data_IF_356817417379
#
_entry.id   IF_356817417379
#
_cell.length_a   1.000
_cell.length_b   1.000
_cell.length_c   1.000
_cell.angle_alpha   90.00
_cell.angle_beta   90.00
_cell.angle_gamma   90.00
#
_symmetry.space_group_name_H-M   'P 1'
#
loop_
_entity.id
_entity.type
_entity.pdbx_description
1 polymer ?
#
# COMPACT_ATOMS: atom_id res chain seq x y z
N UNK A 1 -16.17 0.30 14.82
CA UNK A 1 -14.80 -0.04 15.22
C UNK A 1 -13.38 -0.72 14.42
N UNK A 2 -12.45 -0.22 14.58
CA UNK A 2 -11.22 -0.42 13.60
C UNK A 2 -11.00 -1.67 14.87
N UNK A 3 -10.51 -2.96 14.47
CA UNK A 3 -9.67 -3.91 14.84
C UNK A 3 -8.72 -3.39 15.14
N UNK A 4 -7.61 -3.93 16.52
CA UNK A 4 -5.93 -3.48 16.35
C UNK A 4 -5.60 -4.84 16.89
N UNK A 5 -4.20 -5.06 16.42
CA UNK A 5 -3.53 -3.47 16.05
C UNK A 5 -3.69 -3.19 14.14
N UNK A 6 -3.78 -1.83 14.27
CA UNK A 6 -3.18 -1.22 12.77
C UNK A 6 -1.95 -1.34 11.84
N UNK A 7 -1.66 -1.99 10.92
CA UNK A 7 -0.56 -2.15 10.27
C UNK A 7 -0.14 -1.33 9.28
N UNK A 8 -1.35 -1.09 9.06
CA UNK A 8 -1.06 0.04 7.56
C UNK A 8 -2.90 1.00 7.15
N UNK A 9 -2.66 2.23 6.57
CA UNK A 9 -3.53 2.87 6.18
C UNK A 9 -3.25 3.16 4.83
N UNK A 10 -4.71 2.82 4.47
CA UNK A 10 -4.60 3.18 2.94
C UNK A 10 -5.57 4.39 2.34
N UNK A 11 -5.48 5.54 2.02
CA UNK A 11 -6.11 6.57 2.02
C UNK A 11 -6.26 6.78 0.23
N UNK A 12 -7.71 6.93 -0.18
CA UNK A 12 -8.07 7.48 -1.28
C UNK A 12 -8.79 8.80 -1.30
N UNK A 13 -7.90 9.33 -1.98
CA UNK A 13 -8.70 11.12 -2.28
C UNK A 13 -8.49 11.86 -3.53
N UNK A 14 -9.42 12.91 -3.70
CA UNK A 14 -9.22 13.46 -5.21
C UNK A 14 -7.53 14.23 -5.43
N UNK A 15 -7.24 13.82 -6.25
CA UNK A 15 -6.38 14.36 -6.58
C UNK A 15 -7.03 16.22 -7.52
N UNK A 16 -6.08 17.22 -7.02
CA UNK A 16 -6.87 18.47 -7.55
C UNK A 16 -5.30 19.46 -8.13
N UNK A 17 -6.14 20.65 -9.16
CA UNK A 17 -4.52 21.21 -9.24
C UNK A 17 -3.54 21.33 -8.51
N UNK A 18 -3.88 22.01 -7.27
CA UNK A 18 -3.34 22.29 -6.18
C UNK A 18 -2.52 21.44 -6.09
N UNK A 19 -3.04 20.09 -5.18
CA UNK A 19 -2.46 18.93 -5.02
C UNK A 19 -1.15 18.36 -6.20
N UNK A 20 -1.35 18.57 -7.35
CA UNK A 20 -0.20 18.17 -8.47
C UNK A 20 0.70 19.27 -8.20
N UNK A 21 0.66 20.88 -7.95
CA UNK A 21 1.24 22.19 -7.64
C UNK A 21 2.26 21.30 -6.89
N UNK A 22 1.93 21.31 -5.47
CA UNK A 22 2.62 20.51 -4.36
C UNK A 22 3.66 19.48 -4.81
N UNK A 23 3.02 18.14 -5.16
CA UNK A 23 3.72 17.37 -5.82
C UNK A 23 5.15 17.98 -6.51
N UNK A 24 4.75 18.63 -7.29
CA UNK A 24 6.12 19.13 -8.30
C UNK A 24 6.83 19.68 -7.88
N UNK A 25 6.55 20.86 -6.83
CA UNK A 25 7.02 21.34 -6.00
C UNK A 25 8.32 20.50 -5.13
N UNK A 26 7.57 19.73 -4.04
CA UNK A 26 7.95 18.73 -3.75
C UNK A 26 9.42 17.54 -4.40
N UNK A 27 9.30 17.84 -5.63
CA UNK A 27 10.35 17.08 -6.43
C UNK A 27 11.51 17.58 -6.62
N UNK A 28 11.71 18.73 -6.56
CA UNK A 28 12.56 19.66 -6.47
C UNK A 28 13.55 19.66 -4.72
N UNK A 29 12.87 18.92 -3.72
CA UNK A 29 13.47 18.92 -2.79
C UNK A 29 14.35 17.88 -2.67
N UNK A 30 15.55 17.68 -1.87
CA UNK A 30 16.63 16.61 -0.98
C UNK A 30 15.68 15.62 -0.61
N UNK A 31 15.72 14.59 -1.36
CA UNK A 31 15.50 13.66 -0.28
C UNK A 31 16.28 12.60 0.78
N UNK A 32 15.76 12.71 1.77
CA UNK A 32 17.00 12.31 2.91
C UNK A 32 16.72 10.64 2.46
N UNK A 33 17.89 9.99 3.43
CA UNK A 33 18.06 8.22 3.41
C UNK A 33 16.92 8.06 4.27
N UNK A 34 16.02 7.33 3.02
CA UNK A 34 14.55 6.67 4.10
C UNK A 34 14.84 5.37 4.33
N UNK A 35 15.93 4.94 5.29
CA UNK A 35 16.30 3.81 6.12
C UNK A 35 15.87 2.84 5.35
N UNK A 36 14.93 1.44 6.36
CA UNK A 36 14.23 0.35 6.21
C UNK A 36 12.76 0.52 5.06
N UNK A 37 12.47 1.12 4.75
CA UNK A 37 11.36 1.81 3.74
C UNK A 37 11.29 1.08 2.71
N UNK A 38 10.61 -0.13 2.53
CA UNK A 38 10.09 -0.41 1.20
C UNK A 38 9.50 0.32 0.21
N UNK A 39 9.65 0.97 -0.89
CA UNK A 39 9.12 2.44 -1.51
C UNK A 39 9.64 1.69 -3.06
N UNK A 40 8.38 1.68 -3.74
CA UNK A 40 8.46 1.59 -5.15
C UNK A 40 7.60 2.57 -5.78
N UNK A 41 7.87 3.33 -7.10
CA UNK A 41 7.53 4.08 -8.11
C UNK A 41 6.20 4.01 -8.90
N UNK A 42 5.30 4.38 -9.06
CA UNK A 42 4.00 4.52 -10.11
C UNK A 42 4.24 5.16 -11.45
N UNK A 43 4.11 3.75 -12.74
CA UNK A 43 4.52 3.94 -13.60
C UNK A 43 3.66 3.40 -14.83
N UNK A 44 2.71 2.78 -14.40
CA UNK A 44 1.26 2.42 -14.59
C UNK A 44 0.13 2.85 -14.22
N UNK A 45 -0.45 3.41 -15.35
CA UNK A 45 -1.23 4.08 -15.18
C UNK A 45 -3.06 3.25 -14.33
N UNK A 46 -3.62 3.74 -13.32
CA UNK A 46 -4.82 3.30 -12.57
C UNK A 46 -4.22 2.08 -11.35
N UNK A 47 -2.62 2.04 -11.22
CA UNK A 47 -2.25 1.08 -10.74
C UNK A 47 -1.78 1.55 -9.09
N UNK A 48 -2.53 2.81 -8.49
CA UNK A 48 -2.26 3.07 -7.40
C UNK A 48 -2.93 2.59 -6.01
N UNK A 49 -3.93 1.57 -6.58
CA UNK A 49 -4.53 0.98 -5.83
C UNK A 49 -3.49 -0.46 -5.12
N UNK A 50 -3.02 -0.87 -6.58
CA UNK A 50 -2.36 -2.05 -6.58
C UNK A 50 -1.02 -1.28 -5.36
N UNK A 51 -0.07 -0.22 -5.68
CA UNK A 51 1.12 0.16 -5.19
C UNK A 51 0.87 0.51 -3.82
N UNK A 52 0.16 1.05 -3.49
CA UNK A 52 -0.66 1.69 -1.95
C UNK A 52 -0.56 -0.08 -1.12
N UNK A 53 -1.09 -0.81 -2.09
CA UNK A 53 -0.87 -2.25 -1.46
C UNK A 53 -0.34 -2.81 -0.92
N UNK A 54 0.90 -3.08 -2.04
CA UNK A 54 2.05 -3.22 -1.74
C UNK A 54 3.26 -2.91 -0.83
N UNK A 55 2.75 -1.40 -1.16
CA UNK A 55 3.90 0.15 -0.26
C UNK A 55 3.50 -0.94 1.19
N UNK A 56 1.76 -0.95 1.36
CA UNK A 56 1.41 -1.71 2.92
C UNK A 56 2.03 -2.82 3.34
N UNK A 57 2.33 -3.62 2.37
CA UNK A 57 2.60 -5.44 2.37
C UNK A 57 3.87 -5.36 2.71
N UNK A 58 4.63 -4.55 2.03
CA UNK A 58 6.39 -4.36 2.09
C UNK A 58 6.67 -3.62 3.09
N UNK A 59 6.46 -2.99 3.61
CA UNK A 59 6.29 -2.51 5.16
C UNK A 59 6.39 -3.23 6.45
N UNK A 60 5.74 -4.18 6.24
CA UNK A 60 4.91 -5.00 7.55
C UNK A 60 5.23 -6.56 7.44
N UNK A 61 6.19 -6.77 6.27
CA UNK A 61 6.80 -7.82 6.18
C UNK A 61 7.18 -8.98 7.90
N UNK A 62 7.79 -7.68 8.63
CA UNK A 62 7.95 -8.82 10.17
C UNK A 62 6.57 -9.02 10.94
N UNK A 63 5.32 -8.37 10.34
CA UNK A 63 4.67 -8.24 11.32
C UNK A 63 3.37 -9.50 11.05
N UNK A 64 3.52 -10.17 9.47
CA UNK A 64 3.20 -11.03 9.12
C UNK A 64 4.13 -12.13 8.53
N UNK A 65 3.55 -12.81 8.94
CA UNK A 65 4.25 -14.60 8.66
C UNK A 65 4.33 -14.61 7.53
N UNK A 66 5.14 -14.33 5.95
CA UNK A 66 5.09 -14.50 4.16
C UNK A 66 5.81 -15.49 4.10
N UNK A 67 6.38 -16.68 5.53
CA UNK A 67 6.79 -17.68 5.02
C UNK A 67 7.53 -18.54 6.48
N UNK A 68 6.62 -19.08 7.22
CA UNK A 68 7.69 -20.58 7.99
C UNK A 68 6.62 -21.13 8.52
N UNK A 69 5.84 -22.17 7.97
CA UNK A 69 4.84 -22.88 9.04
C UNK A 69 5.73 -24.09 8.79
N UNK A 70 7.09 -24.84 9.66
CA UNK A 70 7.21 -26.04 9.93
C UNK A 70 6.73 -25.95 11.06
N UNK A 71 5.36 -26.49 11.18
CA UNK A 71 5.08 -27.85 12.04
C UNK A 71 3.41 -28.56 11.60
N UNK A 72 3.12 -29.26 11.09
CA UNK A 72 2.34 -30.25 11.24
C UNK A 72 0.68 -30.33 10.34
N UNK A 73 0.12 -31.54 10.38
CA UNK A 73 -0.96 -31.62 10.41
C UNK A 73 -1.51 -31.10 9.29
N UNK A 74 -1.88 -32.45 7.59
CA UNK A 74 -2.58 -33.45 7.87
C UNK A 74 -4.09 -33.84 8.42
N UNK A 75 -4.08 -32.93 8.77
CA UNK A 75 -6.31 -32.83 8.83
C UNK A 75 -6.37 -31.48 7.96
N UNK A 76 -6.98 -31.53 6.72
CA UNK A 76 -8.13 -31.93 6.67
C UNK A 76 -8.85 -32.17 5.40
N UNK A 77 -8.83 -33.63 4.90
CA UNK A 77 -9.43 -34.08 3.87
C UNK A 77 -10.53 -33.09 3.50
N UNK A 78 -10.78 -33.14 1.85
CA UNK A 78 -12.22 -32.16 1.51
C UNK A 78 -12.42 -31.20 1.85
N UNK A 79 -12.50 -30.24 1.03
CA UNK A 79 -13.62 -29.21 0.47
C UNK A 79 -13.85 -28.01 1.15
N UNK A 80 -13.37 -27.33 0.60
CA UNK A 80 -13.73 -25.94 0.19
C UNK A 80 -13.09 -24.81 -0.84
N UNK A 81 -13.24 -25.04 -1.93
CA UNK A 81 -12.99 -23.47 -3.09
C UNK A 81 -13.22 -22.19 -2.72
N UNK A 82 -12.32 -21.85 -1.36
CA UNK A 82 -12.03 -20.07 -1.27
C UNK A 82 -10.65 -19.51 -1.52
N UNK A 83 -10.84 -19.04 -2.87
CA UNK A 83 -9.81 -18.15 -3.04
C UNK A 83 -9.25 -17.42 -2.43
N UNK A 84 -8.51 -18.17 -1.07
CA UNK A 84 -7.50 -16.95 -0.13
C UNK A 84 -6.02 -16.90 -1.12
N UNK A 85 -6.01 -15.44 -1.39
CA UNK A 85 -4.86 -15.09 -1.51
C UNK A 85 -4.17 -15.64 0.03
N UNK A 86 -3.29 -16.38 -0.52
CA UNK A 86 -2.47 -16.98 1.21
C UNK A 86 -1.16 -15.96 1.08
N UNK A 87 -1.23 -15.00 1.85
CA UNK A 87 -0.31 -14.11 1.80
C UNK A 87 1.39 -14.42 1.89
N UNK A 88 1.05 -15.92 3.07
CA UNK A 88 2.01 -16.28 3.93
C UNK A 88 2.39 -17.56 3.72
N UNK A 89 2.34 -18.17 2.27
CA UNK A 89 3.01 -19.54 1.96
C UNK A 89 4.11 -19.15 1.24
N UNK A 90 5.73 -20.20 1.66
CA UNK A 90 6.96 -19.92 0.97
C UNK A 90 6.65 -20.20 -0.50
N UNK A 91 6.71 -19.40 -1.52
CA UNK A 91 6.41 -19.25 -2.75
C UNK A 91 5.39 -18.50 -3.02
N UNK A 92 4.85 -18.15 -2.47
CA UNK A 92 3.31 -17.13 -2.71
C UNK A 92 3.72 -16.19 -4.29
N UNK A 93 3.07 -15.53 -4.60
CA UNK A 93 3.16 -14.18 -5.48
C UNK A 93 3.85 -13.48 -4.63
N UNK A 94 3.76 -13.03 -3.40
CA UNK A 94 4.16 -11.17 -2.94
C UNK A 94 5.33 -12.26 -2.46
N UNK A 95 5.42 -13.53 -1.86
CA UNK A 95 6.90 -13.91 -1.41
C UNK A 95 7.74 -13.92 -2.16
N UNK A 96 7.69 -14.08 -3.59
CA UNK A 96 8.46 -14.42 -4.57
C UNK A 96 8.54 -12.61 -4.48
N UNK A 97 7.75 -12.21 -5.22
CA UNK A 97 7.66 -10.32 -5.51
C UNK A 97 8.48 -9.95 -4.68
N UNK A 98 8.76 -10.01 -2.64
CA UNK A 98 9.15 -8.73 -2.00
C UNK A 98 10.87 -9.65 -1.97
N UNK A 99 10.76 -10.86 -2.59
CA UNK A 99 12.34 -11.41 -2.52
C UNK A 99 13.20 -10.79 -3.71
N UNK A 100 12.47 -11.16 -4.59
CA UNK A 100 12.99 -10.20 -5.84
C UNK A 100 13.31 -8.92 -5.98
N UNK A 101 12.54 -7.99 -5.26
CA UNK A 101 12.80 -6.74 -5.55
C UNK A 101 13.43 -6.15 -4.54
N UNK A 102 13.57 -7.19 -2.94
CA UNK A 102 14.29 -6.60 -2.03
C UNK A 102 15.29 -5.68 -2.01
N UNK A 103 16.55 -5.67 -2.78
CA UNK A 103 17.56 -5.01 -3.66
C UNK A 103 17.32 -3.71 -4.77
N UNK A 104 16.49 -3.75 -5.31
CA UNK A 104 15.98 -2.72 -6.10
C UNK A 104 15.74 -1.76 -5.72
N UNK A 105 16.19 -0.61 -6.60
CA UNK A 105 15.65 0.93 -6.33
C UNK A 105 14.38 0.94 -6.79
N UNK A 106 13.47 2.32 -6.07
CA UNK A 106 11.82 2.83 -6.90
C UNK A 106 11.60 2.17 -7.88
N UNK A 107 12.61 2.73 -8.92
CA UNK A 107 12.20 2.78 -9.98
C UNK A 107 12.80 1.49 -11.16
N UNK A 108 13.09 0.34 -10.55
CA UNK A 108 13.35 -1.06 -10.56
C UNK A 108 12.60 -2.10 -10.51
N UNK A 109 12.04 -1.61 -9.23
CA UNK A 109 10.67 -2.34 -8.39
C UNK A 109 9.53 -2.09 -9.29
N UNK A 110 9.28 -0.76 -10.03
CA UNK A 110 7.63 -0.29 -11.14
C UNK A 110 8.35 -1.15 -12.25
N UNK A 111 9.35 -0.95 -12.71
CA UNK A 111 9.79 -1.96 -14.02
C UNK A 111 9.88 -3.15 -14.36
N UNK A 112 9.91 -3.71 -12.78
CA UNK A 112 9.37 -5.15 -12.44
C UNK A 112 8.14 -5.71 -12.54
N UNK A 113 7.17 -5.06 -11.99
CA UNK A 113 5.95 -4.72 -11.83
C UNK A 113 5.46 -4.35 -12.86
N UNK A 114 5.56 -3.82 -14.19
CA UNK A 114 5.17 -3.96 -15.49
C UNK A 114 5.22 -4.81 -16.19
N UNK A 115 6.49 -5.34 -15.82
CA UNK A 115 6.43 -6.76 -16.41
C UNK A 115 5.47 -7.93 -15.71
N UNK A 116 4.69 -8.04 -14.91
CA UNK A 116 4.03 -8.66 -13.95
C UNK A 116 3.01 -9.25 -14.52
N UNK A 117 3.10 -9.99 -15.23
CA UNK A 117 1.13 -10.82 -15.54
C UNK A 117 0.53 -11.52 -14.29
N UNK A 118 1.36 -11.77 -13.78
CA UNK A 118 0.08 -11.78 -12.70
C UNK A 118 -0.51 -11.35 -11.91
N UNK A 119 0.38 -9.94 -11.65
CA UNK A 119 -0.14 -8.92 -10.63
C UNK A 119 -1.15 -8.36 -11.79
N UNK A 120 -1.06 -7.93 -13.10
CA UNK A 120 -1.89 -7.25 -14.38
C UNK A 120 -3.08 -7.95 -14.12
N UNK A 121 -3.27 -9.51 -14.28
CA UNK A 121 -4.60 -10.50 -14.03
C UNK A 121 -5.36 -10.36 -12.75
N UNK A 122 -4.60 -10.04 -11.37
CA UNK A 122 -4.85 -10.15 -10.46
C UNK A 122 -5.73 -8.44 -10.25
N UNK A 123 -4.98 -7.60 -10.80
CA UNK A 123 -5.63 -6.32 -10.55
C UNK A 123 -6.70 -5.83 -11.50
N UNK A 124 -6.70 -6.23 -13.22
CA UNK A 124 -7.91 -6.47 -14.19
C UNK A 124 -9.11 -7.57 -12.96
N UNK A 125 -8.86 -8.51 -12.01
CA UNK A 125 -9.77 -9.12 -12.02
C UNK A 125 -10.52 -8.70 -10.83
N UNK A 126 -9.67 -8.01 -9.92
CA UNK A 126 -10.12 -6.97 -8.82
C UNK A 126 -10.71 -5.97 -9.27
N UNK A 127 -10.38 -5.05 -10.63
CA UNK A 127 -10.75 -3.49 -10.79
C UNK A 127 -12.50 -3.81 -11.51
N UNK A 128 -12.44 -5.39 -11.52
CA UNK A 128 -14.51 -5.71 -12.13
C UNK A 128 -15.00 -6.12 -10.93
N UNK A 129 -14.53 -6.58 -9.57
CA UNK A 129 -14.79 -7.29 -8.94
C UNK A 129 -15.88 -6.77 -7.91
N UNK A 130 -15.62 -5.53 -7.72
CA UNK A 130 -16.44 -4.24 -7.19
C UNK A 130 -18.01 -4.13 -7.39
N UNK A 131 -18.82 -3.41 -6.37
CA UNK A 131 -19.92 -3.26 -7.06
C UNK A 131 -20.27 -2.40 -7.46
N UNK A 132 -19.24 -1.85 -8.06
CA UNK A 132 -19.53 -0.50 -9.29
C UNK A 132 -19.28 -0.56 -10.50
N UNK A 133 -19.38 -0.64 -11.41
CA UNK A 133 -18.43 -0.67 -12.98
C UNK A 133 -17.06 0.38 -12.74
N UNK A 134 -15.94 -0.73 -13.60
CA UNK A 134 -15.06 0.24 -13.54
C UNK A 134 -14.95 1.42 -14.67
N UNK A 135 -14.73 2.52 -14.28
CA UNK A 135 -14.60 3.53 -14.88
C UNK A 135 -12.80 4.08 -15.40
N UNK A 136 -12.73 4.32 -16.76
CA UNK A 136 -11.31 4.64 -17.15
C UNK A 136 -11.03 6.51 -16.74
N UNK A 137 -11.73 7.20 -16.22
CA UNK A 137 -11.74 8.61 -15.89
C UNK A 137 -11.61 8.78 -14.74
N UNK A 138 -10.59 8.46 -13.93
CA UNK A 138 -10.49 8.50 -12.35
C UNK A 138 -9.25 9.53 -11.85
N UNK A 139 -10.20 10.75 -10.78
CA UNK A 139 -9.26 11.79 -10.55
C UNK A 139 -8.64 11.68 -9.07
N UNK A 140 -9.26 10.34 -8.70
CA UNK A 140 -9.39 9.82 -6.98
C UNK A 140 -7.67 8.98 -7.39
N UNK A 141 -6.99 8.87 -6.27
CA UNK A 141 -5.48 8.21 -6.15
C UNK A 141 -5.40 7.47 -4.19
N UNK A 142 -4.95 6.50 -4.46
CA UNK A 142 -4.29 6.16 -3.57
C UNK A 142 -3.07 5.85 -2.97
N UNK A 143 -2.59 6.56 -1.81
CA UNK A 143 -1.61 6.31 -1.26
C UNK A 143 -1.64 5.85 -0.03
N UNK A 144 -0.54 4.87 0.72
CA UNK A 144 0.02 4.59 2.11
C UNK A 144 0.69 4.76 3.14
N UNK A 145 -0.14 4.88 4.55
CA UNK A 145 0.60 5.30 5.41
C UNK A 145 1.12 3.73 6.26
N UNK A 146 2.42 3.40 6.28
CA UNK A 146 3.12 2.25 7.28
C UNK A 146 3.75 2.97 8.69
N UNK A 147 3.35 2.38 9.59
CA UNK A 147 5.22 2.83 10.53
C UNK A 147 6.35 1.96 10.37
N UNK A 148 7.12 2.55 10.12
CA UNK A 148 8.85 2.24 10.13
C UNK A 148 9.81 3.03 10.90
N UNK A 149 10.15 1.85 11.86
CA UNK A 149 11.36 2.35 12.66
C UNK A 149 11.01 3.01 13.61
N UNK A 150 9.52 3.20 13.73
CA UNK A 150 8.59 4.09 14.91
C UNK A 150 8.52 5.65 14.16
N UNK A 151 8.78 5.82 12.95
CA UNK A 151 8.16 6.99 12.58
C UNK A 151 7.04 6.67 10.92
N UNK A 152 5.78 7.33 11.38
CA UNK A 152 5.18 7.37 10.15
C UNK A 152 5.70 7.66 8.63
N UNK A 153 5.46 6.98 7.92
CA UNK A 153 5.91 7.58 6.20
C UNK A 153 4.33 7.56 5.57
N UNK A 154 4.04 8.28 4.31
CA UNK A 154 3.00 8.30 3.41
C UNK A 154 4.58 8.08 2.33
N UNK A 155 3.41 6.85 1.92
CA UNK A 155 3.82 6.47 0.72
C UNK A 155 3.00 6.81 -0.58
N UNK A 156 3.78 7.05 -1.60
CA UNK A 156 2.70 7.68 -2.73
C UNK A 156 4.06 7.17 -3.79
N UNK A 157 3.25 6.08 -4.77
CA UNK A 157 4.27 5.89 -6.37
C UNK A 157 4.61 7.47 -6.77
N UNK A 158 3.46 8.50 -7.07
CA UNK A 158 3.91 9.23 -7.96
C UNK A 158 4.82 10.41 -7.08
N UNK A 159 5.41 10.37 -5.73
CA UNK A 159 6.12 10.95 -5.22
C UNK A 159 7.50 10.44 -5.78
N UNK A 160 7.95 11.36 -5.46
CA UNK A 160 10.03 11.26 -5.88
C UNK A 160 10.59 10.11 -4.87
N UNK A 161 9.70 9.82 -3.57
CA UNK A 161 10.13 9.25 -2.34
C UNK A 161 9.42 8.96 -1.17
N UNK A 162 8.99 8.35 0.07
CA UNK A 162 8.71 8.22 1.01
C UNK A 162 8.74 9.65 1.74
N UNK A 163 7.05 10.36 2.57
CA UNK A 163 7.68 11.26 3.16
C UNK A 163 7.18 10.94 4.59
N UNK A 164 8.60 11.62 5.34
CA UNK A 164 8.50 11.19 7.23
C UNK A 164 7.29 12.00 7.58
N UNK A 165 6.18 11.85 8.09
CA UNK A 165 5.66 12.82 9.21
C UNK A 165 6.19 12.52 10.62
N UNK A 166 6.89 12.43 10.72
CA UNK A 166 7.73 12.34 12.54
C UNK A 166 7.13 10.91 13.36
N UNK A 167 7.08 11.25 14.36
CA UNK A 167 7.37 9.70 14.98
C UNK A 167 5.68 8.92 15.48
N UNK A 168 6.06 7.48 15.30
CA UNK A 168 4.24 7.19 15.28
C UNK A 168 4.77 5.43 15.77
N UNK A 169 3.71 4.64 16.08
CA UNK A 169 3.90 3.38 16.62
C UNK A 169 2.84 2.63 16.31
N UNK A 170 2.62 1.12 16.40
CA UNK A 170 1.39 0.70 15.91
C UNK A 170 0.45 0.34 16.86
N UNK A 171 0.26 1.05 18.07
CA UNK A 171 -0.46 1.87 18.64
C UNK A 171 -1.07 3.22 18.29
N UNK A 172 -0.32 3.90 17.90
CA UNK A 172 -1.14 5.04 17.28
C UNK A 172 -1.09 5.37 16.45
N UNK A 173 -0.40 4.29 14.95
CA UNK A 173 -0.30 4.50 13.59
C UNK A 173 -1.55 5.08 12.76
N UNK A 174 -2.74 4.41 13.20
CA UNK A 174 -4.21 5.21 12.98
C UNK A 174 -4.27 6.65 12.93
N UNK A 175 -4.10 6.84 14.50
CA UNK A 175 -4.56 8.78 15.23
C UNK A 175 -3.27 9.20 14.18
N UNK A 176 -2.11 8.67 14.17
CA UNK A 176 -0.88 9.89 13.65
C UNK A 176 -1.66 9.82 11.88
N UNK A 177 -1.53 8.76 10.90
CA UNK A 177 -2.18 9.00 9.66
C UNK A 177 -3.81 9.73 9.88
N UNK A 178 -4.24 9.30 10.59
CA UNK A 178 -5.89 10.20 10.86
C UNK A 178 -5.26 11.74 10.33
N UNK A 179 -4.41 12.44 11.35
CA UNK A 179 -4.12 13.56 11.63
C UNK A 179 -3.97 14.58 10.10
N UNK A 180 -2.88 13.30 9.46
CA UNK A 180 -2.47 14.02 7.79
C UNK A 180 -3.69 13.74 7.27
N UNK A 181 -4.21 12.49 7.34
CA UNK A 181 -5.57 12.29 6.20
C UNK A 181 -6.09 13.94 6.55
N UNK A 182 -6.77 14.33 7.55
CA UNK A 182 -7.05 15.39 8.21
C UNK A 182 -6.87 16.88 7.35
N UNK A 183 -5.38 16.80 7.28
CA UNK A 183 -5.50 18.07 6.89
C UNK A 183 -5.44 17.79 5.39
N UNK A 184 -5.27 16.85 4.69
CA UNK A 184 -5.39 16.35 3.33
C UNK A 184 -6.93 17.02 2.92
N UNK A 185 -7.68 16.36 3.91
CA UNK A 185 -9.22 16.84 3.77
C UNK A 185 -9.64 18.29 3.83
N UNK A 186 -8.77 19.02 4.23
CA UNK A 186 -9.13 20.75 4.92
C UNK A 186 -8.52 20.82 3.60
N UNK A 187 -7.71 20.79 2.82
CA UNK A 187 -6.93 21.38 1.81
C UNK A 187 -7.76 21.44 0.37
N UNK A 188 -9.60 20.46 0.64
CA UNK A 188 -10.18 20.07 -0.36
C UNK A 188 -11.76 19.93 0.36
N UNK A 189 -12.08 21.01 0.45
CA UNK A 189 -13.32 21.57 1.46
C UNK A 189 -14.60 21.00 1.07
N UNK A 190 -14.35 20.97 -0.78
CA UNK A 190 -15.97 21.10 -1.59
C UNK A 190 -16.14 19.64 -2.01
N UNK A 191 -14.87 18.66 -1.88
CA UNK A 191 -14.99 17.30 -1.77
C UNK A 191 -15.52 16.32 -1.20
N UNK A 192 -16.33 15.60 -1.07
CA UNK A 192 -16.50 14.60 -0.38
C UNK A 192 -15.93 12.95 -0.44
N UNK A 193 -15.39 13.05 -1.44
CA UNK A 193 -14.56 11.49 -2.47
C UNK A 193 -13.35 11.33 -1.63
N UNK A 194 -13.67 10.70 -0.41
CA UNK A 194 -12.44 10.21 0.38
C UNK A 194 -12.60 9.11 1.25
N UNK A 195 -11.60 8.01 0.88
CA UNK A 195 -12.16 6.87 1.84
C UNK A 195 -10.80 6.31 2.37
N UNK A 196 -11.31 5.11 3.77
CA UNK A 196 -10.32 5.34 4.29
C UNK A 196 -10.33 3.82 4.87
N UNK A 197 -9.06 3.00 4.53
CA UNK A 197 -9.32 1.56 5.11
C UNK A 197 -7.74 1.16 5.48
N UNK A 198 -8.04 0.35 6.66
CA UNK A 198 -7.68 -0.15 8.05
C UNK A 198 -6.80 -1.55 7.47
N UNK A 199 -5.64 -1.86 7.35
CA UNK A 199 -5.30 -3.35 7.12
C UNK A 199 -4.77 -3.32 8.95
N UNK A 200 -5.78 -4.66 9.59
CA UNK A 200 -5.25 -4.90 10.84
C UNK A 200 -5.51 -6.46 11.18
N UNK A 201 -4.90 -6.82 12.14
CA UNK A 201 -4.75 -7.85 12.65
C UNK A 201 -6.08 -8.77 13.16
N UNK A 202 -6.65 -9.50 12.47
CA UNK A 202 -7.86 -10.26 12.46
C UNK A 202 -8.05 -10.63 14.15
N UNK A 203 -8.66 -10.46 14.95
CA UNK A 203 -8.80 -10.79 16.45
C UNK A 203 -8.95 -11.85 16.56
#
# INVERSE_FOLDING_TARGET
>A
MVPKPVLAVLFLYPVTAQSEEERMLQANEKQEPHGRVYFMKQTVDNACGTIGLLHAIGNITSEIKLGFLLQSISELLFGTTHSYIMLGIDGSFLDRFFKSTASMNPLERAAFLEGDREMEVAHSVAAIGGDTEASHNVDDHFICFACVDGVLYELDGDKTGPISHGASSPDSLLQDAAKVIKGIIQKNPDSLNFNVIAISKKA
#
